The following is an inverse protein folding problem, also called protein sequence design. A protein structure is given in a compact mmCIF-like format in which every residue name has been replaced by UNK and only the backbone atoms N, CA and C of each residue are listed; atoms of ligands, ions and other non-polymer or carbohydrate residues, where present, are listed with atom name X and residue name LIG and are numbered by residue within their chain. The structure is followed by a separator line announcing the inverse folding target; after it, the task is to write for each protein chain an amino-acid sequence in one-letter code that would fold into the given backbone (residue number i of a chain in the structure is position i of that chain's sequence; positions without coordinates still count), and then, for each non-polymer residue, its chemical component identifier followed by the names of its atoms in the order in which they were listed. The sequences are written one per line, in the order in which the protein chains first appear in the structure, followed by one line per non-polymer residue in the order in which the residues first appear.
data_IF_910691993825
#
_entry.id   IF_910691993825
#
_cell.length_a   1.000
_cell.length_b   1.000
_cell.length_c   1.000
_cell.angle_alpha   90.00
_cell.angle_beta   90.00
_cell.angle_gamma   90.00
#
_symmetry.space_group_name_H-M   'P 1'
#
loop_
_entity.id
_entity.type
_entity.pdbx_description
1 polymer ?
#
# COMPACT_ATOMS: atom_id res chain seq x y z
N UNK A 1 10.33 57.32 68.53
CA UNK A 1 10.51 56.73 67.61
C UNK A 1 10.16 55.58 67.09
N UNK A 2 9.00 55.02 66.18
CA UNK A 2 8.85 53.92 65.55
C UNK A 2 8.90 54.67 63.80
N UNK A 3 9.97 53.86 63.37
CA UNK A 3 9.74 54.17 61.52
C UNK A 3 9.46 52.46 60.92
N UNK A 4 8.88 52.66 60.16
CA UNK A 4 8.79 51.94 58.74
C UNK A 4 7.80 50.63 59.05
N UNK A 5 7.04 50.31 58.19
CA UNK A 5 6.57 50.71 56.51
C UNK A 5 5.89 49.78 56.03
N UNK A 6 4.82 49.65 55.83
CA UNK A 6 3.83 49.83 54.04
C UNK A 6 4.42 47.77 53.81
N UNK A 7 3.48 46.96 53.32
CA UNK A 7 2.95 46.74 51.91
C UNK A 7 1.86 45.52 52.44
N UNK A 8 0.48 45.66 52.50
CA UNK A 8 -0.12 46.00 50.90
C UNK A 8 -0.03 44.63 50.46
N UNK A 9 -1.45 43.69 50.30
CA UNK A 9 -1.98 42.50 49.61
C UNK A 9 -1.75 42.88 48.17
N UNK A 10 -1.61 41.43 47.78
CA UNK A 10 -1.40 40.93 46.25
C UNK A 10 -1.30 39.45 45.81
N UNK A 11 -2.51 38.87 46.23
CA UNK A 11 -2.72 37.59 45.49
C UNK A 11 -2.53 37.24 44.27
N UNK A 12 -1.33 36.59 43.79
CA UNK A 12 -1.18 36.50 42.30
C UNK A 12 -1.08 34.85 42.81
N UNK A 13 -2.63 34.36 41.61
CA UNK A 13 -2.94 32.85 41.34
C UNK A 13 -1.90 32.75 40.50
N UNK A 14 -1.63 31.73 40.42
CA UNK A 14 -0.55 31.49 39.38
C UNK A 14 -1.42 30.38 38.72
N UNK A 15 -2.60 30.47 37.47
CA UNK A 15 -2.76 29.39 36.55
C UNK A 15 -1.66 29.04 36.21
N UNK A 16 -1.49 28.30 36.04
CA UNK A 16 -0.14 27.06 35.29
C UNK A 16 -1.21 26.76 33.97
N UNK A 17 -1.44 27.69 33.04
CA UNK A 17 -2.17 27.08 31.98
C UNK A 17 -1.44 25.81 31.12
N UNK A 18 -1.38 24.50 31.27
CA UNK A 18 -1.04 23.75 30.88
C UNK A 18 -1.41 23.79 29.70
N UNK A 19 -0.33 24.40 28.75
CA UNK A 19 -0.51 24.43 27.25
C UNK A 19 -0.79 22.84 26.73
N UNK A 20 -1.79 22.18 26.45
CA UNK A 20 -2.29 21.52 25.46
C UNK A 20 -1.46 21.19 24.18
N UNK A 21 0.05 20.56 24.36
CA UNK A 21 0.46 20.28 22.75
C UNK A 21 -0.73 19.76 21.96
N UNK A 22 -1.38 19.96 20.82
CA UNK A 22 -1.80 19.34 20.57
C UNK A 22 -1.18 18.17 19.97
N UNK A 23 -0.90 16.89 20.67
CA UNK A 23 -0.32 15.36 20.22
C UNK A 23 -1.21 15.56 18.72
N UNK A 24 -0.22 15.38 17.87
CA UNK A 24 -0.36 14.94 16.46
C UNK A 24 -0.05 13.37 17.07
N UNK A 25 -1.09 12.65 17.40
CA UNK A 25 -1.65 11.08 16.80
C UNK A 25 -2.10 11.35 15.66
N UNK A 26 -1.44 11.71 14.74
CA UNK A 26 -1.35 11.32 13.38
C UNK A 26 -1.32 9.99 13.39
N UNK A 27 -2.37 9.27 13.98
CA UNK A 27 -2.72 7.77 13.30
C UNK A 27 -2.24 7.63 11.80
N UNK A 28 -1.34 7.23 11.74
CA UNK A 28 -0.68 6.75 10.44
C UNK A 28 -1.64 5.36 9.89
N UNK A 29 -2.48 6.20 9.57
CA UNK A 29 -3.71 4.99 8.48
C UNK A 29 -3.31 4.65 7.90
N UNK A 30 -2.80 3.49 8.36
CA UNK A 30 -1.91 2.33 7.56
C UNK A 30 -2.36 1.62 6.59
N UNK A 31 -2.04 1.69 5.60
CA UNK A 31 -2.21 0.73 4.54
C UNK A 31 -2.52 -0.70 4.73
N UNK A 32 -3.58 -1.53 4.39
CA UNK A 32 -3.28 -3.08 4.30
C UNK A 32 -2.51 -3.65 3.30
N UNK A 33 -1.75 -4.44 3.50
CA UNK A 33 -0.43 -4.76 2.31
C UNK A 33 -0.55 -6.02 2.85
N UNK A 34 -0.68 -6.72 1.74
CA UNK A 34 -0.18 -7.87 1.54
C UNK A 34 0.74 -8.53 0.26
N UNK A 35 1.56 -9.20 0.70
CA UNK A 35 2.76 -9.76 -0.01
C UNK A 35 2.16 -11.04 -0.69
N UNK A 36 2.74 -10.97 -2.10
CA UNK A 36 2.13 -12.36 -2.45
C UNK A 36 3.26 -12.66 -3.25
N UNK A 37 3.65 -14.24 -3.19
CA UNK A 37 4.30 -14.80 -4.04
C UNK A 37 4.33 -15.35 -5.12
N UNK A 38 5.51 -15.14 -6.48
CA UNK A 38 5.09 -15.52 -7.57
C UNK A 38 5.97 -16.20 -7.85
N UNK A 39 6.46 -17.52 -8.42
CA UNK A 39 6.93 -18.78 -8.82
C UNK A 39 6.21 -19.26 -10.48
N UNK A 40 5.87 -18.66 -10.82
CA UNK A 40 6.05 -19.59 -12.21
C UNK A 40 6.67 -19.97 -13.24
N UNK A 41 7.68 -18.51 -12.79
CA UNK A 41 8.82 -18.59 -14.28
C UNK A 41 9.76 -20.24 -13.53
N UNK A 42 10.31 -21.05 -14.06
CA UNK A 42 11.05 -22.06 -13.86
C UNK A 42 12.32 -21.80 -13.32
N UNK A 43 12.82 -20.78 -13.51
CA UNK A 43 14.20 -19.81 -13.01
C UNK A 43 14.09 -19.62 -11.73
N UNK A 44 13.08 -19.74 -10.56
CA UNK A 44 12.47 -19.15 -9.57
C UNK A 44 12.44 -19.53 -8.82
N UNK A 45 12.54 -19.51 -7.23
CA UNK A 45 12.95 -20.30 -6.03
C UNK A 45 11.41 -21.05 -5.93
N UNK A 46 10.92 -22.26 -5.87
CA UNK A 46 9.27 -22.12 -5.64
C UNK A 46 8.84 -21.97 -4.16
N UNK A 47 7.37 -21.60 -4.42
CA UNK A 47 6.63 -21.04 -3.24
C UNK A 47 6.90 -22.28 -2.23
N UNK A 48 6.98 -23.35 -2.09
CA UNK A 48 6.75 -24.56 -1.12
C UNK A 48 7.90 -24.52 -0.93
N UNK A 49 9.06 -24.62 -1.38
CA UNK A 49 10.12 -24.09 -0.68
C UNK A 49 10.91 -23.38 0.98
N UNK A 50 11.55 -24.31 1.67
CA UNK A 50 11.65 -23.51 3.20
C UNK A 50 11.97 -22.36 2.56
N UNK A 51 13.21 -22.13 1.77
CA UNK A 51 13.91 -20.54 1.37
C UNK A 51 13.22 -18.98 0.65
N UNK A 52 11.96 -19.76 0.40
CA UNK A 52 10.79 -18.98 0.02
C UNK A 52 9.84 -18.64 1.27
N UNK A 53 9.61 -19.77 1.69
CA UNK A 53 8.99 -19.65 3.16
C UNK A 53 9.39 -18.42 4.46
N UNK A 54 10.62 -18.62 4.55
CA UNK A 54 11.71 -17.75 5.52
C UNK A 54 12.29 -17.09 4.94
N UNK A 55 12.10 -16.52 3.50
CA UNK A 55 12.63 -15.59 3.38
C UNK A 55 10.78 -14.27 2.86
N UNK A 56 9.97 -14.92 2.86
CA UNK A 56 8.59 -13.92 3.32
C UNK A 56 8.41 -14.16 4.60
N UNK A 57 8.65 -15.15 5.73
CA UNK A 57 8.39 -14.69 6.79
C UNK A 57 9.44 -13.57 7.70
N UNK A 58 10.79 -13.77 6.92
CA UNK A 58 11.67 -12.45 7.81
C UNK A 58 11.39 -11.33 6.79
N UNK A 59 10.92 -11.24 5.60
CA UNK A 59 10.24 -9.91 5.12
C UNK A 59 9.33 -8.76 5.80
N UNK A 60 8.49 -9.72 6.13
CA UNK A 60 7.20 -9.41 6.88
C UNK A 60 7.26 -8.88 8.41
N UNK A 61 8.36 -9.87 8.86
CA UNK A 61 8.18 -9.35 10.33
C UNK A 61 9.30 -8.17 10.24
N UNK A 62 10.29 -7.79 9.35
CA UNK A 62 10.82 -6.41 9.41
C UNK A 62 10.16 -5.43 8.98
N UNK A 63 8.80 -5.65 7.67
CA UNK A 63 8.22 -4.87 7.56
C UNK A 63 6.86 -4.51 8.40
N UNK A 64 6.68 -5.28 9.48
CA UNK A 64 5.79 -5.46 10.98
C UNK A 64 6.66 -4.17 11.75
N UNK A 65 7.35 -4.76 12.31
CA UNK A 65 8.42 -3.82 13.30
C UNK A 65 8.49 -2.37 12.48
N UNK A 66 8.62 -2.17 10.93
CA UNK A 66 8.76 -1.00 10.52
C UNK A 66 7.52 0.05 10.37
N UNK A 67 6.53 -1.26 11.44
CA UNK A 67 5.35 -0.29 11.68
C UNK A 67 3.97 -0.47 10.33
N UNK A 68 4.56 -0.93 8.91
CA UNK A 68 3.53 -1.68 8.37
C UNK A 68 2.74 -2.80 8.83
N UNK A 69 1.18 -2.69 7.89
CA UNK A 69 0.25 -3.72 8.54
C UNK A 69 0.42 -4.68 7.25
N UNK A 70 1.32 -6.01 7.53
CA UNK A 70 1.11 -6.64 6.68
C UNK A 70 0.02 -7.91 6.88
N UNK A 71 -0.22 -8.27 5.89
CA UNK A 71 -1.25 -10.10 5.87
C UNK A 71 -0.44 -10.93 5.11
N UNK A 72 -1.17 -11.75 6.37
CA UNK A 72 -0.67 -13.05 5.64
C UNK A 72 -1.64 -13.76 4.72
N UNK A 73 -0.97 -14.34 3.24
CA UNK A 73 -1.27 -14.95 2.10
C UNK A 73 -2.34 -15.96 2.44
N UNK A 74 -1.75 -16.57 3.39
CA UNK A 74 -2.57 -18.25 3.70
C UNK A 74 -4.11 -17.78 4.88
N UNK A 75 -3.67 -16.26 5.37
CA UNK A 75 -4.62 -16.51 6.26
C UNK A 75 -5.64 -15.40 5.73
N UNK A 76 -5.59 -14.71 4.71
CA UNK A 76 -7.03 -13.90 4.02
C UNK A 76 -7.02 -14.91 2.88
N UNK A 77 -6.55 -16.11 2.41
CA UNK A 77 -6.80 -17.07 1.43
C UNK A 77 -7.81 -18.41 1.70
N UNK A 78 -7.97 -18.58 3.23
CA UNK A 78 -8.32 -19.99 3.92
C UNK A 78 -9.57 -20.69 2.73
N UNK A 79 -9.97 -20.11 1.76
CA UNK A 79 -11.31 -20.66 0.92
C UNK A 79 -11.13 -20.78 -0.07
N UNK A 80 -9.82 -20.42 -0.63
CA UNK A 80 -9.83 -20.04 -1.85
C UNK A 80 -8.84 -21.09 -2.80
N UNK A 81 -7.66 -20.81 -1.91
CA UNK A 81 -6.11 -21.38 -2.49
C UNK A 81 -5.26 -22.32 -1.36
N UNK A 82 -5.67 -23.51 -1.49
CA UNK A 82 -4.65 -24.12 -0.85
C UNK A 82 -3.66 -25.44 -1.88
N UNK A 83 -2.53 -25.34 -1.41
CA UNK A 83 -1.48 -26.03 -1.91
C UNK A 83 -1.01 -26.16 -3.70
N UNK A 84 -1.47 -25.04 -4.13
CA UNK A 84 -0.95 -24.79 -5.60
C UNK A 84 0.55 -24.05 -5.52
N UNK A 85 1.66 -24.58 -6.26
CA UNK A 85 2.50 -23.83 -6.57
C UNK A 85 2.34 -23.73 -8.59
N UNK A 86 3.38 -22.65 -8.89
CA UNK A 86 3.50 -21.87 -10.07
C UNK A 86 2.28 -21.38 -10.65
N UNK A 87 2.19 -19.89 -9.78
CA UNK A 87 0.90 -19.51 -10.06
C UNK A 87 1.56 -17.84 -10.58
N UNK A 88 0.68 -17.69 -11.41
CA UNK A 88 1.01 -16.84 -12.74
C UNK A 88 -0.05 -15.31 -11.90
N UNK A 89 0.69 -13.94 -12.85
CA UNK A 89 0.48 -12.86 -11.57
C UNK A 89 -0.97 -12.48 -11.73
N UNK A 90 -1.98 -12.45 -12.94
CA UNK A 90 -3.16 -12.39 -12.90
C UNK A 90 -3.93 -12.98 -11.95
N UNK A 91 -3.25 -14.71 -11.89
CA UNK A 91 -4.35 -15.34 -10.55
C UNK A 91 -4.44 -14.77 -9.29
N UNK A 92 -2.92 -14.13 -8.85
CA UNK A 92 -2.43 -13.74 -7.76
C UNK A 92 -2.90 -12.25 -7.46
N UNK A 93 -3.77 -11.52 -8.49
CA UNK A 93 -4.13 -10.44 -8.44
C UNK A 93 -5.59 -10.90 -8.71
N UNK A 94 -6.47 -11.15 -8.89
CA UNK A 94 -7.33 -11.74 -8.86
C UNK A 94 -8.15 -12.16 -7.10
N UNK A 95 -7.25 -12.96 -6.85
CA UNK A 95 -7.25 -13.44 -5.65
C UNK A 95 -7.00 -12.25 -4.51
N UNK A 96 -6.08 -11.44 -4.34
CA UNK A 96 -6.08 -9.91 -3.93
C UNK A 96 -7.22 -9.18 -3.91
N UNK A 97 -7.81 -9.12 -5.31
CA UNK A 97 -9.28 -8.34 -5.43
C UNK A 97 -10.71 -8.94 -4.71
N UNK A 98 -11.02 -10.22 -4.83
CA UNK A 98 -11.48 -11.19 -4.04
C UNK A 98 -11.75 -11.28 -2.44
N UNK A 99 -10.51 -10.57 -1.68
CA UNK A 99 -10.24 -10.49 -0.37
C UNK A 99 -11.26 -9.05 -0.10
N UNK A 100 -12.28 -9.46 0.64
CA UNK A 100 -13.17 -8.17 1.06
C UNK A 100 -12.80 -7.75 2.51
N UNK A 101 -12.48 -8.90 3.14
CA UNK A 101 -11.99 -8.71 4.67
C UNK A 101 -10.94 -9.42 5.27
N UNK A 102 -10.15 -8.34 5.62
CA UNK A 102 -10.01 -6.96 5.52
C UNK A 102 -9.77 -6.74 4.07
N UNK A 103 -10.03 -5.02 3.67
CA UNK A 103 -9.49 -5.22 1.98
C UNK A 103 -8.25 -4.47 2.22
N UNK A 104 -7.84 -5.17 0.93
CA UNK A 104 -6.33 -4.98 1.15
C UNK A 104 -6.38 -3.76 -0.17
N UNK A 105 -5.53 -2.99 0.22
CA UNK A 105 -5.09 -1.98 -0.48
C UNK A 105 -3.75 -2.27 -1.20
N UNK A 106 -2.78 -2.48 -1.14
CA UNK A 106 -1.34 -2.57 -1.85
C UNK A 106 -1.13 -3.83 -1.53
N UNK A 107 -0.63 -3.93 -3.01
CA UNK A 107 -0.22 -6.53 -3.29
C UNK A 107 1.43 -5.75 -3.69
N UNK A 108 1.99 -6.77 -3.00
CA UNK A 108 3.44 -6.62 -3.18
C UNK A 108 3.76 -8.00 -4.09
N UNK A 109 3.96 -8.17 -5.41
CA UNK A 109 4.22 -9.21 -6.08
C UNK A 109 5.88 -9.42 -6.18
N UNK A 110 6.39 -10.77 -5.50
CA UNK A 110 7.42 -10.49 -5.73
C UNK A 110 8.39 -12.14 -6.16
N UNK A 111 9.20 -11.80 -6.60
CA UNK A 111 10.17 -13.23 -7.16
C UNK A 111 11.62 -13.73 -6.40
N UNK A 112 11.81 -14.44 -6.35
CA UNK A 112 13.01 -15.08 -5.95
C UNK A 112 13.80 -15.55 -6.83
N UNK A 113 15.22 -15.65 -7.47
CA UNK A 113 15.70 -15.92 -8.58
C UNK A 113 17.64 -16.41 -7.67
N UNK A 114 18.13 -17.42 -7.52
CA UNK A 114 18.66 -17.79 -7.69
C UNK A 114 19.55 -18.55 -8.59
N UNK A 115 20.98 -18.35 -8.83
CA UNK A 115 21.99 -19.12 -9.79
C UNK A 115 23.47 -19.29 -8.82
N UNK A 116 23.91 -20.39 -9.31
CA UNK A 116 24.91 -20.90 -8.74
C UNK A 116 26.22 -21.09 -9.93
N UNK A 117 27.27 -20.54 -9.60
CA UNK A 117 28.26 -21.12 -10.01
C UNK A 117 29.65 -21.93 -9.68
N UNK A 118 29.71 -22.75 -10.38
CA UNK A 118 30.43 -23.93 -9.59
C UNK A 118 31.80 -23.35 -10.04
N UNK A 119 32.73 -22.99 -9.30
CA UNK A 119 34.26 -22.83 -9.30
C UNK A 119 35.46 -24.12 -8.79
N UNK A 120 36.21 -24.42 -9.29
CA UNK A 120 36.99 -25.37 -8.72
C UNK A 120 37.17 -25.88 -7.67
N UNK A 121 37.06 -24.83 -6.58
CA UNK A 121 36.83 -24.86 -5.27
C UNK A 121 35.73 -24.47 -4.44
N UNK A 122 34.72 -24.18 -4.75
CA UNK A 122 33.55 -23.55 -4.05
C UNK A 122 32.57 -23.31 -5.38
N UNK A 123 31.31 -23.20 -4.79
CA UNK A 123 30.32 -22.60 -5.61
C UNK A 123 30.00 -21.35 -4.65
N UNK A 124 29.80 -20.23 -5.84
CA UNK A 124 29.44 -18.65 -6.08
C UNK A 124 27.83 -18.72 -5.90
N UNK A 125 26.71 -18.43 -4.43
CA UNK A 125 25.66 -18.02 -5.04
C UNK A 125 25.69 -16.67 -5.14
N UNK A 126 24.98 -16.21 -5.86
CA UNK A 126 23.97 -15.03 -6.19
C UNK A 126 22.17 -15.04 -6.34
N UNK A 127 22.27 -14.70 -5.72
CA UNK A 127 20.49 -14.38 -5.60
C UNK A 127 19.50 -12.93 -5.75
N UNK A 128 19.21 -12.90 -6.62
CA UNK A 128 17.95 -11.87 -6.84
C UNK A 128 16.37 -11.67 -6.30
N UNK A 129 16.73 -10.69 -5.74
CA UNK A 129 15.30 -10.69 -5.58
C UNK A 129 14.48 -9.21 -5.98
N UNK A 130 13.32 -9.94 -6.54
CA UNK A 130 12.37 -8.60 -7.94
C UNK A 130 11.12 -8.50 -7.37
N UNK A 131 10.75 -7.39 -7.19
CA UNK A 131 9.11 -7.15 -7.34
C UNK A 131 8.40 -5.94 -7.35
N UNK A 132 7.01 -5.54 -7.14
CA UNK A 132 6.56 -4.63 -8.24
C UNK A 132 5.13 -4.36 -6.68
N UNK A 133 4.98 -2.99 -7.00
CA UNK A 133 4.25 -2.70 -5.99
C UNK A 133 2.37 -2.32 -7.05
N UNK A 134 1.17 -2.66 -6.27
CA UNK A 134 -0.07 -2.00 -6.92
C UNK A 134 -0.83 -2.22 -6.36
N UNK A 135 -1.57 -1.10 -6.04
CA UNK A 135 -2.95 -0.37 -5.75
C UNK A 135 -4.01 -1.78 -6.46
N UNK A 136 -4.48 -2.88 -5.76
CA UNK A 136 -5.34 -4.17 -5.83
C UNK A 136 -6.74 -3.31 -5.77
N UNK A 137 -6.89 -2.10 -5.65
CA UNK A 137 -8.88 -1.49 -6.09
C UNK A 137 -8.66 -0.98 -7.30
N UNK A 138 -7.28 -0.10 -7.86
CA UNK A 138 -7.34 0.34 -9.78
C UNK A 138 -6.48 -0.50 -9.94
N UNK A 139 -5.47 -1.29 -10.05
CA UNK A 139 -4.75 -1.59 -10.59
C UNK A 139 -3.72 -1.40 -10.99
N UNK A 140 -3.77 0.04 -10.40
CA UNK A 140 -2.25 0.69 -11.05
C UNK A 140 -0.78 0.41 -10.33
N UNK A 141 0.26 0.06 -11.00
CA UNK A 141 1.46 -0.05 -10.89
C UNK A 141 1.96 1.16 -9.81
N UNK A 142 2.17 1.01 -8.88
CA UNK A 142 2.90 2.38 -7.97
C UNK A 142 4.53 2.53 -8.10
N UNK A 143 5.06 1.08 -8.62
CA UNK A 143 6.65 0.60 -8.77
C UNK A 143 7.27 -0.63 -8.58
N UNK A 144 8.73 -0.74 -8.61
CA UNK A 144 9.26 -1.93 -8.78
C UNK A 144 10.12 -2.09 -7.67
N UNK A 145 11.00 -3.37 -7.13
CA UNK A 145 11.98 -2.66 -6.26
C UNK A 145 13.06 -4.12 -6.43
N UNK A 146 13.84 -4.35 -6.87
CA UNK A 146 15.18 -5.13 -6.82
C UNK A 146 15.96 -5.40 -5.66
N UNK A 147 16.66 -6.43 -5.37
CA UNK A 147 17.66 -6.52 -4.74
C UNK A 147 18.60 -7.82 -4.64
N UNK A 148 19.84 -7.14 -5.39
CA UNK A 148 20.54 -8.44 -5.32
C UNK A 148 21.83 -8.68 -3.93
N UNK A 149 22.14 -9.81 -4.00
CA UNK A 149 22.95 -9.91 -2.96
C UNK A 149 24.55 -9.44 -2.77
N UNK A 150 24.68 -8.41 -1.75
CA UNK A 150 26.04 -7.90 -2.79
C UNK A 150 27.14 -8.62 -1.86
N UNK A 151 27.66 -10.05 -1.33
CA UNK A 151 28.01 -10.66 -1.27
C UNK A 151 28.09 -12.16 -1.78
N UNK A 152 29.28 -12.43 -2.46
CA UNK A 152 29.19 -13.99 -2.72
C UNK A 152 28.82 -14.66 -1.50
N UNK A 153 27.38 -15.84 -1.41
CA UNK A 153 27.49 -16.29 -0.45
C UNK A 153 27.85 -17.85 -1.16
N UNK A 154 28.28 -18.59 0.17
CA UNK A 154 29.12 -19.98 -0.43
C UNK A 154 27.90 -21.33 0.05
N UNK A 155 28.21 -22.20 -0.80
CA UNK A 155 27.71 -23.28 -0.66
C UNK A 155 28.64 -24.26 -1.00
N UNK A 156 28.13 -25.27 -0.16
CA UNK A 156 29.28 -27.01 -1.04
C UNK A 156 29.75 -26.99 -2.22
N UNK A 157 30.87 -28.07 -2.33
CA UNK A 157 30.96 -28.50 -3.65
C UNK A 157 30.32 -29.20 -4.50
N UNK A 158 29.83 -28.97 -5.72
CA UNK A 158 28.93 -29.74 -6.33
C UNK A 158 27.44 -29.60 -5.70
N UNK A 159 27.29 -28.10 -5.58
CA UNK A 159 25.52 -28.29 -4.74
C UNK A 159 24.54 -28.36 -6.06
N UNK A 160 23.81 -29.40 -5.90
CA UNK A 160 23.09 -29.69 -6.29
C UNK A 160 21.72 -28.29 -6.03
N UNK A 161 20.84 -28.17 -6.83
CA UNK A 161 19.29 -27.77 -6.43
C UNK A 161 19.12 -28.20 -4.70
N UNK A 162 18.43 -28.83 -4.40
CA UNK A 162 18.61 -28.96 -2.81
C UNK A 162 19.61 -28.59 -1.64
N UNK A 163 20.52 -28.88 -1.99
CA UNK A 163 22.37 -28.09 -1.47
C UNK A 163 22.00 -26.36 -1.49
N UNK A 164 21.56 -26.09 -2.60
CA UNK A 164 21.40 -24.48 -2.98
C UNK A 164 20.15 -24.28 -2.49
N UNK A 165 19.38 -24.75 -1.58
CA UNK A 165 18.02 -24.24 -0.69
C UNK A 165 18.42 -24.53 0.62
N UNK A 166 18.95 -25.41 1.04
CA UNK A 166 19.62 -25.29 2.06
C UNK A 166 20.60 -24.22 2.71
N UNK A 167 21.53 -23.90 1.81
CA UNK A 167 22.29 -22.64 1.87
C UNK A 167 21.68 -21.93 1.58
N UNK A 168 20.90 -21.01 1.03
CA UNK A 168 20.12 -19.92 0.96
C UNK A 168 18.95 -19.91 2.11
N UNK A 169 18.64 -21.28 2.51
CA UNK A 169 18.02 -21.08 3.41
C UNK A 169 18.51 -20.47 4.73
N UNK A 170 19.92 -20.82 4.94
CA UNK A 170 20.83 -20.70 5.94
C UNK A 170 20.98 -18.68 5.75
N UNK A 171 20.99 -17.92 4.62
CA UNK A 171 21.14 -16.75 4.34
C UNK A 171 19.23 -16.23 4.20
N UNK A 172 18.04 -16.93 4.32
CA UNK A 172 16.77 -16.38 3.87
C UNK A 172 16.76 -15.26 5.10
N UNK A 173 17.04 -15.05 6.20
CA UNK A 173 16.79 -14.36 6.62
C UNK A 173 17.25 -13.02 6.76
N UNK A 174 18.39 -13.15 6.30
CA UNK A 174 19.54 -12.14 6.19
C UNK A 174 19.10 -11.16 4.96
N UNK A 175 18.45 -11.84 3.99
CA UNK A 175 17.65 -11.79 2.64
C UNK A 175 16.26 -10.98 2.68
N UNK A 176 15.59 -11.56 3.82
CA UNK A 176 14.59 -11.24 4.16
C UNK A 176 14.70 -9.72 4.38
N UNK A 177 15.23 -9.32 5.41
CA UNK A 177 15.39 -7.85 6.01
C UNK A 177 16.09 -7.06 5.18
N UNK A 178 16.91 -7.53 4.47
CA UNK A 178 17.81 -6.74 3.44
C UNK A 178 16.80 -6.47 2.31
N UNK A 179 15.93 -6.87 1.66
CA UNK A 179 14.40 -6.68 1.17
C UNK A 179 13.47 -6.05 1.76
N UNK A 180 13.47 -6.25 3.17
CA UNK A 180 12.11 -5.72 3.44
C UNK A 180 12.67 -3.79 3.94
N UNK A 181 14.15 -3.71 3.97
CA UNK A 181 14.06 -2.35 4.17
C UNK A 181 14.09 -1.88 2.85
N UNK A 182 14.43 -2.61 1.80
CA UNK A 182 14.63 -1.80 0.27
C UNK A 182 13.16 -1.20 -0.11
N UNK A 183 12.00 -2.29 0.39
CA UNK A 183 10.47 -2.18 -0.17
C UNK A 183 10.03 -1.18 0.97
N UNK A 184 10.79 -1.35 2.26
CA UNK A 184 9.71 -0.46 3.04
C UNK A 184 10.32 0.84 2.83
N UNK A 185 11.41 1.70 2.59
CA UNK A 185 11.41 2.96 1.47
C UNK A 185 10.81 3.15 0.63
N UNK A 186 10.50 2.22 -0.66
CA UNK A 186 9.31 2.18 -1.31
C UNK A 186 7.73 2.30 -1.35
N UNK A 187 7.58 1.54 -0.26
CA UNK A 187 6.33 2.00 0.39
C UNK A 187 5.87 2.95 1.21
N UNK A 188 6.91 3.54 2.03
CA UNK A 188 6.73 5.11 2.45
C UNK A 188 6.85 5.81 1.66
N UNK A 189 7.56 6.03 0.54
CA UNK A 189 7.41 6.83 -1.02
C UNK A 189 6.32 6.95 -1.74
N UNK A 190 5.07 4.99 -1.55
CA UNK A 190 4.24 5.11 -2.04
C UNK A 190 2.75 5.71 -1.43
N UNK A 191 2.97 5.27 0.12
CA UNK A 191 2.02 5.58 0.82
C UNK A 191 1.40 6.85 1.16
N UNK A 192 2.53 7.61 1.63
CA UNK A 192 3.44 8.98 1.83
C UNK A 192 3.01 9.16 3.37
N UNK A 193 4.05 9.15 3.71
CA UNK A 193 4.26 9.60 5.23
C UNK A 193 3.10 10.11 6.41
N UNK A 194 2.87 9.75 6.80
CA UNK A 194 1.29 10.16 7.73
C UNK A 194 1.44 12.03 8.35
N UNK A 195 2.68 12.42 8.24
CA UNK A 195 3.08 14.08 8.17
C UNK A 195 4.02 14.52 7.01
N UNK A 196 3.34 15.35 6.80
CA UNK A 196 3.86 16.35 6.11
C UNK A 196 3.34 16.08 4.69
N UNK A 197 2.23 16.69 3.99
CA UNK A 197 1.43 17.07 3.19
C UNK A 197 0.50 16.42 2.45
N UNK A 198 -1.04 16.63 2.17
CA UNK A 198 -1.67 15.82 1.68
C UNK A 198 -1.82 15.11 0.31
N UNK A 199 -0.57 15.72 -0.36
CA UNK A 199 -0.25 15.67 -1.74
C UNK A 199 1.49 14.23 -1.53
N UNK A 200 1.76 13.86 -0.31
CA UNK A 200 2.42 12.98 -0.33
C UNK A 200 1.95 11.54 -0.86
N UNK A 201 2.83 10.70 -1.89
CA UNK A 201 2.62 9.15 -2.16
C UNK A 201 1.77 9.56 -3.56
N UNK A 202 2.00 8.04 -4.52
CA UNK A 202 1.61 7.97 -5.67
C UNK A 202 -0.06 8.37 -5.71
N UNK A 203 -0.53 9.19 -6.71
CA UNK A 203 -2.17 9.88 -6.75
C UNK A 203 -2.54 8.50 -7.41
N UNK A 204 -4.13 8.18 -6.66
CA UNK A 204 -5.03 7.06 -7.57
C UNK A 204 -5.80 7.57 -8.58
N UNK A 205 -6.44 6.94 -9.39
CA UNK A 205 -7.16 6.81 -10.16
C UNK A 205 -8.82 6.04 -10.17
N UNK A 206 -9.56 6.87 -10.21
CA UNK A 206 -10.99 6.32 -10.04
C UNK A 206 -11.97 6.40 -11.71
N UNK A 207 -12.68 5.69 -11.90
CA UNK A 207 -13.85 6.04 -13.21
C UNK A 207 -14.96 6.20 -12.05
N UNK A 208 -15.32 7.55 -12.40
CA UNK A 208 -16.73 8.03 -12.29
C UNK A 208 -17.43 8.30 -13.16
N UNK A 209 -19.04 7.25 -12.83
CA UNK A 209 -19.42 7.00 -13.41
C UNK A 209 -21.28 7.78 -12.97
N UNK A 210 -21.26 9.02 -13.54
CA UNK A 210 -22.77 9.34 -13.44
C UNK A 210 -23.92 9.04 -14.36
N UNK A 211 -24.90 8.74 -13.67
CA UNK A 211 -26.79 8.22 -14.22
C UNK A 211 -27.34 8.69 -14.06
N UNK A 212 -28.07 9.50 -14.95
CA UNK A 212 -29.54 9.89 -14.76
C UNK A 212 -29.53 11.45 -14.51
N UNK A 213 -28.32 11.97 -14.31
CA UNK A 213 -28.04 13.39 -13.87
C UNK A 213 -28.42 14.13 -15.58
N UNK A 214 -28.90 15.36 -15.70
CA UNK A 214 -29.08 16.22 -16.85
C UNK A 214 -27.92 17.19 -16.92
N UNK A 215 -27.18 17.18 -18.75
CA UNK A 215 -25.87 17.82 -18.66
C UNK A 215 -25.67 18.97 -18.22
N UNK A 216 -26.60 19.89 -17.40
CA UNK A 216 -26.39 21.10 -16.57
C UNK A 216 -25.77 20.80 -15.49
N UNK A 217 -26.58 19.84 -14.47
CA UNK A 217 -26.10 19.23 -13.36
C UNK A 217 -24.63 18.38 -13.39
N UNK A 218 -24.50 17.93 -14.78
CA UNK A 218 -23.51 16.99 -14.78
C UNK A 218 -22.16 18.18 -14.72
N UNK A 219 -22.28 19.30 -15.44
CA UNK A 219 -21.28 21.01 -15.43
C UNK A 219 -20.94 21.15 -14.10
N UNK A 220 -22.52 21.44 -13.08
CA UNK A 220 -22.31 21.80 -11.61
C UNK A 220 -21.23 20.39 -11.14
N UNK A 221 -21.32 19.11 -11.42
CA UNK A 221 -20.80 18.48 -10.80
C UNK A 221 -19.34 18.22 -10.75
N UNK A 222 -18.93 18.18 -12.74
CA UNK A 222 -17.32 18.71 -13.02
C UNK A 222 -16.99 19.62 -11.92
N UNK A 223 -17.69 21.10 -11.96
CA UNK A 223 -16.66 22.36 -11.59
C UNK A 223 -16.83 21.87 -9.81
N UNK A 224 -17.72 21.16 -9.23
CA UNK A 224 -16.97 21.06 -7.88
C UNK A 224 -16.49 19.91 -7.52
N UNK A 225 -15.95 18.75 -8.63
CA UNK A 225 -14.82 17.84 -8.25
C UNK A 225 -13.49 18.69 -8.05
N UNK A 226 -13.35 19.58 -8.50
CA UNK A 226 -11.56 20.24 -8.55
C UNK A 226 -11.67 20.78 -7.51
N UNK A 227 -12.63 21.29 -6.69
CA UNK A 227 -12.78 21.49 -5.14
C UNK A 227 -12.49 20.10 -3.93
N UNK A 228 -12.32 19.02 -4.62
CA UNK A 228 -11.60 18.17 -3.46
C UNK A 228 -10.21 18.28 -2.99
N UNK A 229 -10.34 18.35 -1.80
CA UNK A 229 -8.91 18.28 -1.39
C UNK A 229 -8.29 16.63 -1.95
N UNK A 230 -6.93 17.11 -2.14
CA UNK A 230 -6.06 16.02 -3.29
C UNK A 230 -6.66 16.12 -4.66
N UNK A 231 -7.38 17.15 -5.39
CA UNK A 231 -7.40 16.49 -6.44
C UNK A 231 -6.31 16.71 -7.20
N UNK A 232 -5.86 15.84 -8.21
CA UNK A 232 -4.73 16.39 -9.38
C UNK A 232 -5.67 16.49 -10.64
N UNK A 233 -6.40 15.87 -11.47
CA UNK A 233 -6.77 16.32 -12.78
C UNK A 233 -8.01 15.37 -12.88
N UNK A 234 -8.99 15.52 -14.23
CA UNK A 234 -10.02 14.90 -14.27
C UNK A 234 -9.78 14.69 -16.08
N UNK A 235 -10.25 13.68 -16.75
CA UNK A 235 -10.55 13.40 -17.82
C UNK A 235 -11.76 12.88 -18.42
N UNK A 236 -12.70 14.19 -19.18
CA UNK A 236 -13.94 13.14 -19.91
C UNK A 236 -13.52 11.85 -20.78
N UNK A 237 -14.67 10.67 -20.26
CA UNK A 237 -14.47 9.29 -20.62
C UNK A 237 -15.64 9.38 -21.89
N UNK A 238 -16.53 9.64 -21.03
CA UNK A 238 -17.59 9.97 -22.19
C UNK A 238 -18.78 10.22 -21.47
N UNK A 239 -19.50 11.28 -22.59
CA UNK A 239 -20.64 11.94 -22.45
C UNK A 239 -22.17 12.03 -23.20
N UNK A 240 -22.78 11.84 -22.83
CA UNK A 240 -24.07 11.48 -23.30
C UNK A 240 -25.40 12.07 -22.20
N UNK A 241 -26.41 12.34 -22.87
CA UNK A 241 -27.71 12.83 -22.61
C UNK A 241 -28.19 12.53 -21.07
N UNK A 242 -28.00 11.12 -20.39
CA UNK A 242 -27.81 10.92 -19.27
C UNK A 242 -27.03 9.81 -18.19
N UNK A 243 -26.11 10.18 -19.34
CA UNK A 243 -24.39 9.22 -18.51
C UNK A 243 -23.55 10.16 -18.89
N UNK A 244 -22.52 10.36 -17.87
CA UNK A 244 -20.90 10.87 -17.71
C UNK A 244 -20.18 9.98 -17.21
N UNK A 245 -19.27 10.20 -17.64
CA UNK A 245 -18.20 9.29 -17.31
C UNK A 245 -16.57 10.21 -17.16
N UNK A 246 -16.12 10.04 -15.92
CA UNK A 246 -14.76 10.61 -15.85
C UNK A 246 -13.49 10.08 -14.86
N UNK A 247 -12.70 9.87 -15.49
CA UNK A 247 -11.12 9.42 -15.33
C UNK A 247 -10.68 10.54 -13.73
N UNK A 248 -11.00 10.21 -12.90
CA UNK A 248 -10.60 10.96 -11.86
C UNK A 248 -9.73 10.86 -10.81
N UNK A 249 -8.29 12.01 -11.13
CA UNK A 249 -7.05 11.00 -10.19
C UNK A 249 -6.76 12.47 -8.97
N UNK A 250 -6.40 11.47 -7.86
CA UNK A 250 -6.56 12.18 -6.54
C UNK A 250 -5.56 11.57 -5.92
N UNK A 251 -4.56 12.45 -4.44
CA UNK A 251 -4.02 11.72 -3.83
C UNK A 251 -4.65 11.51 -2.33
N UNK A 252 -5.98 11.76 -2.47
CA UNK A 252 -7.39 11.65 -1.44
C UNK A 252 -7.53 9.94 -1.12
N UNK A 253 -7.56 9.44 -0.23
CA UNK A 253 -7.62 8.15 0.11
C UNK A 253 -9.25 7.96 -0.61
N UNK A 254 -9.43 6.78 -0.62
CA UNK A 254 -10.90 6.40 -1.12
C UNK A 254 -12.06 6.22 -0.06
N UNK A 255 -12.05 6.08 0.71
CA UNK A 255 -12.82 6.76 1.58
C UNK A 255 -12.83 7.94 1.96
N UNK A 256 -11.79 9.01 1.61
CA UNK A 256 -12.33 10.20 1.57
C UNK A 256 -12.59 10.95 0.81
N UNK A 257 -12.85 9.98 -0.66
CA UNK A 257 -12.84 10.42 -2.06
C UNK A 257 -14.94 10.16 -1.78
N UNK A 258 -15.39 9.03 -1.57
CA UNK A 258 -16.68 8.40 -1.31
C UNK A 258 -17.41 9.14 -0.38
N UNK A 259 -16.82 10.25 1.11
CA UNK A 259 -17.48 10.70 1.61
C UNK A 259 -17.10 12.41 1.21
N UNK A 260 -16.60 12.74 0.53
CA UNK A 260 -16.33 13.90 -0.49
C UNK A 260 -18.06 13.99 -1.34
N UNK A 261 -17.31 12.96 -2.24
CA UNK A 261 -18.37 12.73 -3.39
C UNK A 261 -20.13 12.61 -2.86
N UNK A 262 -20.45 12.00 -1.03
CA UNK A 262 -21.73 11.88 -0.78
C UNK A 262 -22.27 13.82 -0.48
N UNK A 263 -21.18 13.89 0.23
CA UNK A 263 -20.93 15.79 0.41
C UNK A 263 -21.43 16.77 -0.33
N UNK A 264 -20.76 16.63 -1.58
CA UNK A 264 -20.97 17.67 -3.37
C UNK A 264 -22.01 17.02 -2.76
N UNK A 265 -22.89 16.15 -3.38
CA UNK A 265 -24.45 15.43 -3.74
C UNK A 265 -25.09 16.76 -2.40
N UNK A 266 -25.12 16.65 -1.62
CA UNK A 266 -25.50 17.41 -0.33
C UNK A 266 -25.62 18.96 -0.26
N UNK A 267 -24.51 19.19 -0.80
CA UNK A 267 -24.14 20.88 -1.22
C UNK A 267 -24.83 21.35 -2.62
N UNK A 268 -24.96 20.64 -3.48
CA UNK A 268 -25.52 20.66 -4.55
C UNK A 268 -27.31 20.64 -4.31
N UNK A 269 -27.42 19.96 -3.74
CA UNK A 269 -29.09 20.18 -3.41
C UNK A 269 -29.33 19.08 -4.38
N UNK A 270 -29.10 18.18 -4.10
CA UNK A 270 -29.04 16.56 -5.24
C UNK A 270 -29.23 15.64 -4.50
N UNK A 271 -29.79 14.22 -4.63
CA UNK A 271 -29.74 12.99 -4.33
C UNK A 271 -29.48 12.28 -5.30
N UNK A 272 -28.54 10.89 -4.56
CA UNK A 272 -27.81 10.27 -5.39
C UNK A 272 -27.39 8.91 -4.78
N UNK A 273 -27.65 7.86 -5.28
CA UNK A 273 -26.86 6.66 -4.98
C UNK A 273 -25.49 6.14 -5.46
N UNK A 274 -24.38 6.31 -3.92
CA UNK A 274 -23.03 5.91 -4.54
C UNK A 274 -22.61 4.86 -3.98
N UNK A 275 -22.42 3.93 -5.28
CA UNK A 275 -21.62 2.38 -5.02
C UNK A 275 -20.19 2.54 -5.23
N UNK A 276 -19.39 1.62 -4.91
CA UNK A 276 -18.28 1.27 -5.59
C UNK A 276 -17.43 0.25 -5.36
N UNK A 277 -16.95 0.00 -6.33
CA UNK A 277 -16.36 -1.36 -6.79
C UNK A 277 -15.19 -1.39 -7.61
N UNK A 278 -13.84 -1.42 -7.14
CA UNK A 278 -12.72 -1.62 -7.29
C UNK A 278 -12.45 0.11 -7.68
N UNK A 279 -12.13 0.53 -8.49
CA UNK A 279 -12.01 1.66 -9.33
C UNK A 279 -12.85 2.57 -9.42
N UNK A 280 -14.04 1.85 -9.91
CA UNK A 280 -15.76 2.51 -10.26
C UNK A 280 -16.18 2.39 -9.21
N UNK A 281 -16.39 3.74 -8.96
CA UNK A 281 -17.17 4.75 -8.42
C UNK A 281 -18.87 4.70 -9.27
N UNK A 282 -19.47 4.12 -8.96
CA UNK A 282 -21.09 4.78 -9.95
C UNK A 282 -21.92 5.05 -8.88
N UNK A 283 -22.78 6.27 -9.56
CA UNK A 283 -23.47 7.55 -8.90
C UNK A 283 -24.82 7.50 -9.97
N UNK A 284 -25.55 7.08 -9.41
CA UNK A 284 -27.13 7.32 -9.95
C UNK A 284 -27.74 8.40 -9.56
N UNK A 285 -29.16 8.74 -9.62
CA UNK A 285 -29.26 9.80 -9.11
C UNK A 285 -30.85 9.48 -8.54
N UNK A 286 -30.77 9.79 -7.46
CA UNK A 286 -32.35 9.15 -6.75
C UNK A 286 -33.31 10.56 -6.82
#
# INVERSE_FOLDING_TARGET
MMKKLIMAFGSALMLISCAGVPGTSQALENANILILGEDADTDTVPRNSRVFKRTLDAMADELNNQGFRIFDETAVTMDMAQGRSRRADHELIDIAKSISRPPIDIGVLFQIYGSAKDKSYKTNLKIRVSGRLLNIRTGQRYGNFEYESPREWYAPRNCQRDCLLEAVGKYSKILGAEVASVLGEKLRETVGDGGAGENAGQPDSYSLIFSGFSPNQILDIEEYLVVFTGYKEHRPGYTGNRRAEFWYTTHSKHSRLLRNIRKMFSHLGMKAHVSASGNEIKISRI
#
